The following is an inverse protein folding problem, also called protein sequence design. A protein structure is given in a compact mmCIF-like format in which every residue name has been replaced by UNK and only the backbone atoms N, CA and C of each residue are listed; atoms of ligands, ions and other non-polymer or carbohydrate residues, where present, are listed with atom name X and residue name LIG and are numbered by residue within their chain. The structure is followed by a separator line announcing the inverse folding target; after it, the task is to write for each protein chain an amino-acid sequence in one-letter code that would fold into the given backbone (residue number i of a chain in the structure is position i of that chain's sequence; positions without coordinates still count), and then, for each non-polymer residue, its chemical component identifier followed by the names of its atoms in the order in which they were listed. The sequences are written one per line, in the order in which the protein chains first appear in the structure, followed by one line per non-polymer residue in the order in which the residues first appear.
data_IF_891500228125
#
_entry.id   IF_891500228125
#
_cell.length_a   1.000
_cell.length_b   1.000
_cell.length_c   1.000
_cell.angle_alpha   90.00
_cell.angle_beta   90.00
_cell.angle_gamma   90.00
#
_symmetry.space_group_name_H-M   'P 1'
#
loop_
_entity.id
_entity.type
_entity.pdbx_description
1 polymer ?
#
# COMPACT_ATOMS: atom_id res chain seq x y z
N UNK A 1 54.27 -3.65 -39.73
CA UNK A 1 54.39 -3.89 -38.72
C UNK A 1 53.51 -2.61 -38.10
N UNK A 2 52.30 -2.42 -37.71
CA UNK A 2 51.56 -3.45 -36.61
C UNK A 2 50.22 -3.21 -36.48
N UNK A 3 49.62 -4.60 -36.43
CA UNK A 3 48.41 -4.56 -36.28
C UNK A 3 48.02 -5.33 -34.94
N UNK A 4 48.39 -4.86 -33.70
CA UNK A 4 47.78 -5.55 -32.48
C UNK A 4 47.28 -4.36 -31.50
N UNK A 5 46.02 -3.97 -31.22
CA UNK A 5 45.58 -3.25 -30.20
C UNK A 5 44.05 -3.16 -30.06
N UNK A 6 42.98 -4.54 -30.66
CA UNK A 6 42.41 -4.79 -30.43
C UNK A 6 41.18 -5.84 -29.97
N UNK A 7 41.84 -6.90 -29.28
CA UNK A 7 41.57 -7.80 -28.60
C UNK A 7 41.47 -7.99 -27.22
N UNK A 8 42.20 -6.77 -26.09
CA UNK A 8 41.71 -6.51 -24.87
C UNK A 8 40.15 -5.92 -24.49
N UNK A 9 39.91 -5.35 -25.09
CA UNK A 9 38.60 -4.18 -25.31
C UNK A 9 37.17 -5.17 -25.23
N UNK A 10 37.19 -5.58 -25.73
CA UNK A 10 35.84 -6.88 -26.39
C UNK A 10 36.08 -8.04 -25.52
N UNK A 11 37.22 -8.90 -24.78
CA UNK A 11 37.17 -9.59 -23.84
C UNK A 11 36.94 -8.95 -22.35
N UNK A 12 36.65 -7.75 -21.88
CA UNK A 12 36.56 -7.03 -20.50
C UNK A 12 34.89 -6.67 -20.81
N UNK A 13 34.25 -6.43 -21.98
CA UNK A 13 32.73 -6.42 -22.32
C UNK A 13 32.20 -8.04 -21.92
N UNK A 14 33.19 -8.86 -22.74
CA UNK A 14 32.25 -10.32 -22.38
C UNK A 14 32.37 -10.69 -20.74
N UNK A 15 33.57 -10.30 -20.50
CA UNK A 15 33.41 -10.94 -19.04
C UNK A 15 32.16 -9.92 -17.73
N UNK A 16 32.19 -8.80 -18.53
CA UNK A 16 31.14 -7.61 -17.65
C UNK A 16 29.66 -8.30 -17.64
N UNK A 17 29.41 -8.91 -19.20
CA UNK A 17 28.03 -9.51 -19.60
C UNK A 17 27.91 -10.02 -18.77
N UNK A 18 28.76 -11.28 -18.28
CA UNK A 18 28.77 -12.73 -18.34
C UNK A 18 28.54 -12.42 -16.25
N UNK A 19 28.98 -11.81 -15.67
CA UNK A 19 29.36 -11.30 -14.58
C UNK A 19 27.33 -10.98 -14.17
N UNK A 20 27.10 -9.92 -14.65
CA UNK A 20 25.84 -9.73 -15.09
C UNK A 20 24.97 -10.42 -14.92
N UNK A 21 24.67 -11.13 -16.35
CA UNK A 21 24.24 -12.64 -16.90
C UNK A 21 23.91 -13.13 -15.14
N UNK A 22 25.14 -13.57 -14.41
CA UNK A 22 24.97 -14.65 -13.73
C UNK A 22 24.78 -14.12 -12.33
N UNK A 23 24.32 -12.66 -11.85
CA UNK A 23 23.92 -11.79 -11.10
C UNK A 23 22.21 -11.79 -11.08
N UNK A 24 21.95 -11.91 -12.32
CA UNK A 24 20.80 -11.66 -12.92
C UNK A 24 19.95 -13.41 -12.56
N UNK A 25 20.66 -14.47 -13.30
CA UNK A 25 20.21 -16.06 -12.78
C UNK A 25 20.06 -15.59 -11.32
N UNK A 26 21.38 -15.49 -10.29
CA UNK A 26 21.03 -15.63 -8.88
C UNK A 26 19.86 -15.38 -8.46
N UNK A 27 19.70 -13.97 -8.69
CA UNK A 27 18.44 -12.99 -8.11
C UNK A 27 17.16 -14.13 -8.73
N UNK A 28 17.27 -14.27 -9.56
CA UNK A 28 15.60 -14.89 -10.40
C UNK A 28 15.85 -16.50 -9.48
N UNK A 29 16.44 -16.63 -9.45
CA UNK A 29 16.61 -18.00 -8.42
C UNK A 29 16.55 -18.09 -7.09
N UNK A 30 16.83 -16.61 -6.72
CA UNK A 30 16.41 -16.87 -5.05
C UNK A 30 14.85 -16.10 -5.21
N UNK A 31 14.31 -15.10 -6.25
CA UNK A 31 13.10 -14.73 -6.22
C UNK A 31 12.23 -16.18 -6.18
N UNK A 32 12.51 -17.17 -7.27
CA UNK A 32 11.89 -18.38 -7.28
C UNK A 32 11.67 -18.92 -6.13
N UNK A 33 13.10 -19.08 -5.21
CA UNK A 33 12.61 -19.85 -4.14
C UNK A 33 11.91 -19.29 -3.02
N UNK A 34 12.03 -18.18 -2.82
CA UNK A 34 11.12 -17.65 -1.54
C UNK A 34 9.95 -16.42 -2.37
N UNK A 35 8.91 -16.81 -2.41
CA UNK A 35 7.61 -16.68 -2.75
C UNK A 35 7.40 -16.58 -1.41
N UNK A 36 7.11 -14.96 -1.39
CA UNK A 36 6.61 -13.70 0.04
C UNK A 36 7.73 -13.45 0.61
N UNK A 37 9.36 -13.64 0.33
CA UNK A 37 10.36 -12.62 1.47
C UNK A 37 10.65 -11.68 0.74
N UNK A 38 9.98 -11.01 0.81
CA UNK A 38 10.54 -9.54 0.91
C UNK A 38 11.38 -9.37 2.28
N UNK A 39 12.42 -8.52 1.97
CA UNK A 39 12.75 -8.28 3.18
C UNK A 39 11.62 -6.82 3.81
N UNK A 40 10.77 -6.71 4.85
CA UNK A 40 10.19 -5.79 5.02
C UNK A 40 11.46 -4.93 5.78
N UNK A 41 11.58 -3.85 4.45
CA UNK A 41 11.57 -2.12 4.77
C UNK A 41 10.67 -1.61 6.13
N UNK A 42 11.79 -1.71 7.13
CA UNK A 42 11.06 -0.97 8.14
C UNK A 42 10.56 0.10 7.79
N UNK A 43 9.35 1.03 7.92
CA UNK A 43 8.78 2.29 7.40
C UNK A 43 10.20 3.36 7.84
N UNK A 44 11.14 3.39 7.31
CA UNK A 44 12.38 4.67 6.91
C UNK A 44 11.61 5.54 6.33
N UNK A 45 10.76 6.10 6.49
CA UNK A 45 10.83 7.78 6.58
C UNK A 45 11.40 7.98 6.40
N UNK A 46 11.61 8.54 4.90
CA UNK A 46 13.00 9.74 5.18
C UNK A 46 13.04 10.70 6.08
N UNK A 47 13.73 10.86 7.16
CA UNK A 47 13.71 12.06 8.19
C UNK A 47 13.18 13.03 7.45
N UNK A 48 11.85 13.73 7.25
CA UNK A 48 11.88 15.10 6.85
C UNK A 48 12.85 15.91 8.39
N UNK A 49 13.78 16.26 7.97
CA UNK A 49 14.64 16.91 8.89
C UNK A 49 14.04 18.11 9.49
N UNK A 50 13.93 18.32 10.59
CA UNK A 50 13.76 19.53 11.49
C UNK A 50 14.27 19.16 12.83
N UNK A 51 15.51 20.35 13.41
CA UNK A 51 15.76 19.56 14.48
C UNK A 51 14.93 19.53 15.97
N UNK A 52 14.31 18.80 15.96
CA UNK A 52 13.72 18.53 17.19
C UNK A 52 14.03 17.13 17.82
N UNK A 53 14.33 18.14 19.58
CA UNK A 53 15.05 16.72 20.21
C UNK A 53 14.79 15.56 20.30
N UNK A 54 15.69 14.41 20.34
CA UNK A 54 15.59 13.06 20.72
C UNK A 54 14.94 12.97 22.22
N UNK A 55 13.38 12.43 22.22
CA UNK A 55 12.97 12.04 23.79
C UNK A 55 12.40 10.81 23.80
N UNK A 56 12.82 9.90 25.22
CA UNK A 56 12.46 8.57 25.19
C UNK A 56 10.78 8.57 25.01
N UNK A 57 10.50 7.62 24.73
CA UNK A 57 9.20 7.27 24.05
C UNK A 57 8.36 6.55 25.15
N UNK A 58 9.11 5.92 26.86
CA UNK A 58 8.49 5.94 27.67
C UNK A 58 8.11 6.43 28.82
N UNK A 59 8.16 8.02 28.77
CA UNK A 59 7.43 8.66 29.93
C UNK A 59 7.30 10.04 29.26
N UNK A 60 6.56 10.55 28.97
CA UNK A 60 7.00 12.29 28.23
C UNK A 60 6.83 13.28 29.29
N UNK A 61 7.69 14.30 29.06
CA UNK A 61 8.25 14.97 30.71
C UNK A 61 7.84 16.11 30.15
N UNK A 62 7.16 16.66 31.14
CA UNK A 62 6.72 18.01 31.27
C UNK A 62 7.03 19.21 30.80
N UNK A 63 8.48 19.14 30.73
CA UNK A 63 9.68 20.36 29.95
C UNK A 63 9.44 20.12 28.88
N UNK A 64 8.95 19.42 27.99
CA UNK A 64 8.66 18.94 26.42
C UNK A 64 7.03 19.93 25.88
N UNK A 65 6.06 20.10 27.25
CA UNK A 65 4.58 20.80 26.75
C UNK A 65 5.08 22.07 25.93
N UNK A 66 3.92 21.35 24.64
CA UNK A 66 3.76 22.63 23.54
C UNK A 66 5.13 22.47 22.45
N UNK A 67 6.13 21.77 22.79
CA UNK A 67 7.39 21.51 22.20
C UNK A 67 7.40 20.34 21.38
N UNK A 68 8.13 20.96 20.01
CA UNK A 68 7.73 19.99 18.86
C UNK A 68 8.97 18.92 19.63
N UNK A 69 9.11 17.56 19.61
CA UNK A 69 9.97 16.57 19.60
C UNK A 69 9.84 15.32 18.53
N UNK A 70 10.94 14.76 18.79
CA UNK A 70 11.09 13.62 17.87
C UNK A 70 11.24 12.35 18.88
N UNK A 71 10.25 11.51 18.92
CA UNK A 71 9.91 10.42 19.69
C UNK A 71 9.95 8.99 18.85
N UNK A 72 10.95 8.55 18.82
CA UNK A 72 11.19 6.88 18.84
C UNK A 72 10.83 5.78 19.32
N UNK A 73 10.34 4.57 19.10
CA UNK A 73 9.45 3.78 19.80
C UNK A 73 9.49 2.47 18.96
N UNK A 74 8.39 1.78 19.70
CA UNK A 74 7.84 0.53 19.26
C UNK A 74 6.09 1.09 18.90
N UNK A 75 5.47 1.49 17.86
CA UNK A 75 3.85 1.82 17.49
C UNK A 75 2.87 0.43 17.87
N UNK A 76 1.93 0.83 18.37
CA UNK A 76 1.35 -0.41 18.61
C UNK A 76 -0.27 0.03 18.43
N UNK A 77 -1.24 -0.35 18.13
CA UNK A 77 -2.69 -0.22 17.97
C UNK A 77 -2.79 -0.63 19.52
N UNK A 78 -3.89 0.42 20.70
CA UNK A 78 -4.45 -0.44 21.63
C UNK A 78 -6.26 -0.86 21.24
N UNK A 79 -6.34 -0.28 20.10
CA UNK A 79 -7.55 -1.22 19.29
C UNK A 79 -7.68 -1.21 18.43
N UNK A 80 -8.84 -2.42 17.07
CA UNK A 80 -8.28 -2.62 16.08
C UNK A 80 -8.78 -1.73 15.26
N UNK A 81 -8.11 -1.86 13.65
CA UNK A 81 -8.49 -0.81 13.13
C UNK A 81 -9.62 -1.77 12.13
N UNK A 82 -11.10 -0.76 12.17
CA UNK A 82 -12.03 -1.27 11.62
C UNK A 82 -12.36 -0.32 10.24
N UNK A 83 -13.39 -1.34 9.25
CA UNK A 83 -14.07 -0.85 8.48
C UNK A 83 -15.40 -1.62 8.68
N UNK A 84 -16.30 -0.58 8.84
CA UNK A 84 -17.52 -0.57 9.73
C UNK A 84 -18.86 -1.03 8.39
N UNK A 85 -17.66 -0.61 6.93
CA UNK A 85 -18.80 -0.98 5.59
C UNK A 85 -18.82 -2.56 5.61
N UNK A 86 -17.95 -3.24 5.49
CA UNK A 86 -17.36 -4.84 5.14
C UNK A 86 -17.41 -5.18 6.49
N UNK A 87 -17.63 -4.62 8.19
CA UNK A 87 -17.62 -5.17 9.01
C UNK A 87 -16.15 -6.26 9.46
N UNK A 88 -15.17 -5.57 8.54
CA UNK A 88 -13.68 -6.10 8.52
C UNK A 88 -12.54 -5.07 9.97
N UNK A 89 -12.26 -5.85 11.08
CA UNK A 89 -11.56 -5.38 11.86
C UNK A 89 -10.46 -6.58 12.23
N UNK A 90 -9.21 -5.64 12.21
CA UNK A 90 -7.72 -6.23 12.28
C UNK A 90 -7.02 -5.35 13.25
N UNK A 91 -6.01 -6.01 14.35
CA UNK A 91 -5.12 -5.87 15.02
C UNK A 91 -4.09 -5.37 14.74
N UNK A 92 -4.12 -3.81 14.00
CA UNK A 92 -2.86 -3.48 13.16
C UNK A 92 -3.24 -1.40 13.49
N UNK A 93 -1.73 -0.59 13.28
CA UNK A 93 -2.56 0.45 13.49
C UNK A 93 -3.10 0.67 12.43
N UNK A 94 -3.13 0.44 10.96
CA UNK A 94 -3.63 0.88 10.02
C UNK A 94 -4.52 -0.26 9.20
N UNK A 95 -5.48 -0.16 9.06
CA UNK A 95 -5.78 -1.02 7.59
C UNK A 95 -6.09 -0.20 6.16
N UNK A 96 -5.96 -0.92 5.36
CA UNK A 96 -6.31 -0.02 3.97
C UNK A 96 -7.00 -1.12 3.00
N UNK A 97 -8.00 -0.54 2.91
CA UNK A 97 -9.24 -1.11 1.75
C UNK A 97 -8.97 -0.66 0.04
N UNK A 98 -9.05 -1.06 -0.87
CA UNK A 98 -8.08 -0.91 -1.83
C UNK A 98 -9.72 -1.61 -2.99
N UNK A 99 -10.70 -0.71 -3.33
CA UNK A 99 -11.70 -0.95 -4.01
C UNK A 99 -10.98 -0.75 -6.06
N UNK A 100 -11.10 -1.92 -6.48
CA UNK A 100 -11.15 -1.60 -8.09
C UNK A 100 -12.56 -2.25 -8.78
N UNK A 101 -12.95 -1.13 -10.28
CA UNK A 101 -13.67 -1.82 -10.28
C UNK A 101 -13.63 -1.88 -11.77
N UNK A 102 -14.19 -3.50 -12.53
CA UNK A 102 -13.95 -4.05 -13.88
C UNK A 102 -14.95 -3.23 -14.84
N UNK A 103 -13.95 -2.12 -15.45
CA UNK A 103 -14.79 -1.44 -16.48
C UNK A 103 -14.33 -1.35 -17.50
N UNK A 104 -14.72 -0.79 -18.78
CA UNK A 104 -13.95 -0.63 -20.11
C UNK A 104 -13.35 0.64 -19.58
N UNK A 105 -12.11 0.38 -20.78
CA UNK A 105 -10.46 1.34 -20.39
C UNK A 105 -10.63 1.49 -21.91
N UNK A 106 -10.60 3.10 -22.45
CA UNK A 106 -10.00 3.12 -23.70
C UNK A 106 -8.68 3.51 -23.67
N UNK A 107 -7.97 3.35 -25.44
CA UNK A 107 -6.53 3.57 -24.97
C UNK A 107 -6.56 4.54 -26.80
N UNK A 108 -6.41 5.55 -27.01
CA UNK A 108 -5.96 6.13 -28.43
C UNK A 108 -4.38 6.18 -28.91
N UNK A 109 -4.08 5.65 -29.76
CA UNK A 109 -3.32 6.46 -30.86
C UNK A 109 -3.80 7.86 -31.69
N UNK A 110 -2.68 7.99 -32.63
CA UNK A 110 -2.76 9.60 -33.33
C UNK A 110 -4.58 9.02 -33.99
N UNK A 111 -4.62 7.76 -34.39
CA UNK A 111 -5.36 7.32 -35.51
C UNK A 111 -6.63 6.16 -35.34
N UNK A 112 -6.00 5.71 -34.34
CA UNK A 112 -7.09 4.37 -33.88
C UNK A 112 -7.48 4.41 -32.44
N UNK A 113 -8.33 3.75 -31.54
CA UNK A 113 -9.10 3.64 -29.94
C UNK A 113 -8.77 2.15 -30.06
N UNK A 114 -8.40 1.99 -28.91
CA UNK A 114 -8.84 0.51 -28.70
C UNK A 114 -9.03 0.56 -26.82
N UNK A 115 -10.44 -0.73 -26.93
CA UNK A 115 -10.89 -0.67 -25.95
C UNK A 115 -11.09 -2.24 -24.81
N UNK A 116 -10.55 -2.06 -24.08
CA UNK A 116 -10.98 -3.59 -22.97
C UNK A 116 -10.99 -3.45 -21.74
N UNK A 117 -11.44 -4.20 -21.46
CA UNK A 117 -11.90 -4.07 -19.95
C UNK A 117 -10.56 -4.32 -18.89
N UNK A 118 -10.90 -3.57 -17.71
CA UNK A 118 -9.79 -3.57 -16.81
C UNK A 118 -9.85 -3.36 -15.67
N UNK A 119 -9.13 -3.22 -14.79
CA UNK A 119 -9.60 -3.05 -13.13
C UNK A 119 -9.03 -1.97 -12.70
N UNK A 120 -9.49 -0.56 -12.49
CA UNK A 120 -9.39 0.51 -12.54
C UNK A 120 -9.87 0.83 -10.70
N UNK A 121 -9.16 1.55 -10.56
CA UNK A 121 -9.60 1.95 -9.13
C UNK A 121 -10.50 3.28 -8.63
N UNK A 122 -10.76 4.56 -9.69
CA UNK A 122 -11.45 5.46 -10.14
C UNK A 122 -12.40 5.36 -11.02
N UNK A 123 -13.54 5.69 -11.40
CA UNK A 123 -14.56 5.93 -12.46
C UNK A 123 -13.80 6.31 -13.65
N UNK A 124 -14.76 5.86 -14.69
CA UNK A 124 -13.78 5.70 -16.18
C UNK A 124 -15.40 6.10 -16.90
N UNK A 125 -15.12 7.61 -17.18
CA UNK A 125 -16.40 8.30 -18.10
C UNK A 125 -16.62 7.77 -19.26
N UNK A 126 -16.86 6.90 -19.41
CA UNK A 126 -17.43 6.02 -20.43
C UNK A 126 -17.79 7.08 -21.66
N UNK A 127 -19.06 7.89 -21.21
CA UNK A 127 -19.63 8.94 -22.29
C UNK A 127 -18.33 9.94 -23.07
N UNK A 128 -17.32 9.86 -22.59
CA UNK A 128 -16.20 10.62 -23.25
C UNK A 128 -15.40 9.86 -24.17
N UNK A 129 -15.56 8.68 -24.07
CA UNK A 129 -14.94 7.98 -25.58
C UNK A 129 -15.34 8.39 -26.54
N UNK A 130 -14.19 7.98 -27.68
CA UNK A 130 -14.75 8.13 -29.03
C UNK A 130 -15.47 7.27 -29.73
N UNK A 131 -15.48 5.94 -29.02
CA UNK A 131 -16.95 5.29 -29.67
C UNK A 131 -17.55 4.65 -28.19
N UNK A 132 -18.18 5.50 -27.46
CA UNK A 132 -18.77 4.96 -26.44
C UNK A 132 -19.97 3.36 -26.47
N UNK A 133 -20.45 3.08 -28.03
CA UNK A 133 -21.14 2.55 -27.99
C UNK A 133 -20.68 0.79 -27.78
N UNK A 134 -21.41 -0.15 -26.93
CA UNK A 134 -21.09 -1.33 -26.51
C UNK A 134 -19.88 -0.95 -25.59
N UNK A 135 -19.49 0.16 -25.15
CA UNK A 135 -18.40 0.34 -24.15
C UNK A 135 -18.98 0.91 -22.64
N UNK A 136 -20.40 0.84 -22.02
CA UNK A 136 -20.45 1.75 -21.25
C UNK A 136 -20.18 1.05 -20.03
N UNK A 137 -19.84 2.25 -19.31
CA UNK A 137 -19.59 1.71 -17.52
C UNK A 137 -20.32 1.86 -16.73
N UNK A 138 -20.07 1.57 -15.71
CA UNK A 138 -21.79 1.53 -14.48
C UNK A 138 -21.37 2.78 -13.84
N UNK A 139 -22.11 3.55 -13.62
CA UNK A 139 -22.26 5.08 -12.50
C UNK A 139 -22.41 4.91 -11.63
N UNK A 140 -23.02 3.40 -10.80
CA UNK A 140 -22.98 3.70 -9.52
C UNK A 140 -21.36 2.94 -8.72
N UNK A 141 -21.00 3.28 -8.11
CA UNK A 141 -20.17 2.40 -7.42
C UNK A 141 -19.78 2.74 -5.74
N UNK A 142 -20.68 1.35 -5.69
CA UNK A 142 -20.95 1.35 -4.12
C UNK A 142 -19.80 1.24 -3.26
N UNK A 143 -19.15 0.86 -3.40
CA UNK A 143 -17.66 1.35 -2.30
C UNK A 143 -16.46 1.59 -2.35
N UNK A 144 -15.81 2.84 -1.68
CA UNK A 144 -14.63 2.88 -2.19
C UNK A 144 -13.77 2.48 -0.76
N UNK A 145 -12.65 2.88 -1.72
CA UNK A 145 -11.05 2.59 -1.44
C UNK A 145 -10.75 3.29 -0.11
N UNK A 146 -10.73 2.78 1.01
CA UNK A 146 -10.18 3.76 2.14
C UNK A 146 -9.00 3.21 2.65
N UNK A 147 -8.99 4.30 4.04
CA UNK A 147 -7.98 4.04 5.32
C UNK A 147 -8.63 4.06 6.48
N UNK A 148 -8.30 3.18 7.22
CA UNK A 148 -8.91 3.07 8.51
C UNK A 148 -7.82 3.12 9.95
N UNK A 149 -7.83 3.84 10.45
CA UNK A 149 -6.67 3.72 11.48
C UNK A 149 -7.21 3.49 13.54
N UNK A 150 -6.51 3.07 13.85
CA UNK A 150 -6.99 2.24 14.71
C UNK A 150 -7.21 3.10 15.97
N UNK A 151 -8.45 2.87 16.77
CA UNK A 151 -8.79 3.64 17.35
C UNK A 151 -8.14 4.34 18.66
N UNK A 152 -6.92 3.57 18.52
CA UNK A 152 -5.70 4.58 19.38
C UNK A 152 -4.38 3.95 19.03
N UNK A 153 -3.67 4.95 18.96
CA UNK A 153 -2.35 4.58 18.62
C UNK A 153 -1.28 4.79 19.99
N UNK A 154 -0.15 3.62 20.26
CA UNK A 154 0.84 4.02 20.84
C UNK A 154 1.77 4.00 20.54
N UNK A 155 2.85 4.74 20.96
CA UNK A 155 4.23 5.08 20.77
C UNK A 155 5.17 4.78 22.31
N UNK A 156 5.02 3.89 22.81
CA UNK A 156 5.33 3.70 24.19
C UNK A 156 4.38 4.42 25.18
N UNK A 157 4.63 5.37 26.17
CA UNK A 157 3.62 5.98 26.48
C UNK A 157 2.69 6.88 26.16
N UNK A 158 3.47 7.47 24.75
CA UNK A 158 2.76 8.94 23.98
C UNK A 158 1.54 7.97 23.41
N UNK A 159 0.48 8.65 23.22
CA UNK A 159 -0.95 8.35 22.26
C UNK A 159 -0.58 9.30 21.17
N UNK A 160 -0.71 8.92 20.06
CA UNK A 160 -0.14 9.36 18.60
C UNK A 160 -1.62 9.79 18.13
N UNK A 161 -1.35 11.06 17.42
CA UNK A 161 -2.50 11.50 16.52
C UNK A 161 -2.23 10.87 15.64
N UNK A 162 -3.63 10.04 14.91
CA UNK A 162 -3.50 9.81 13.19
C UNK A 162 -2.74 10.77 12.57
N UNK A 163 -2.94 12.23 11.86
CA UNK A 163 -2.27 12.64 11.56
C UNK A 163 -0.65 12.99 11.34
N UNK A 164 0.11 12.07 12.39
CA UNK A 164 0.90 11.98 12.37
C UNK A 164 1.42 10.92 11.66
N UNK A 165 0.70 9.47 11.14
CA UNK A 165 1.16 8.69 10.99
C UNK A 165 1.34 8.97 8.87
N UNK A 166 2.55 8.52 8.20
CA UNK A 166 2.69 8.72 6.82
C UNK A 166 1.33 8.38 6.08
N UNK A 167 0.77 9.37 5.16
CA UNK A 167 -0.27 8.70 4.35
C UNK A 167 -0.30 7.71 3.49
N UNK A 168 0.68 7.32 2.93
CA UNK A 168 1.75 6.68 1.91
C UNK A 168 2.36 5.61 2.34
N UNK A 169 2.23 5.18 3.47
CA UNK A 169 3.05 4.38 4.65
C UNK A 169 2.35 2.91 3.67
N UNK A 170 3.23 1.78 3.19
CA UNK A 170 3.53 0.61 2.33
C UNK A 170 2.54 -0.24 3.12
N UNK A 171 1.60 -0.68 2.98
CA UNK A 171 0.78 -2.00 3.34
C UNK A 171 1.26 -3.05 3.07
N UNK A 172 1.40 -3.90 3.96
CA UNK A 172 1.46 -5.70 3.68
C UNK A 172 0.02 -6.26 3.06
N UNK A 173 0.13 -7.07 2.08
CA UNK A 173 -1.36 -7.64 1.94
C UNK A 173 -2.06 -8.26 3.28
N UNK A 174 -3.20 -8.19 3.24
CA UNK A 174 -3.85 -8.82 4.28
C UNK A 174 -5.35 -9.79 4.02
N UNK A 175 -4.90 -11.24 3.69
CA UNK A 175 -5.90 -11.70 2.80
C UNK A 175 -7.50 -12.14 3.46
N UNK A 176 -8.12 -11.59 3.25
CA UNK A 176 -9.89 -11.45 3.24
C UNK A 176 -10.36 -12.49 3.29
N UNK A 177 -11.15 -13.18 3.85
CA UNK A 177 -12.47 -14.01 3.79
C UNK A 177 -13.64 -13.75 3.93
N UNK A 178 -14.53 -14.92 3.41
CA UNK A 178 -15.97 -14.60 3.69
C UNK A 178 -16.59 -14.56 5.26
N UNK A 179 -15.40 -15.18 5.47
CA UNK A 179 -16.33 -15.93 6.89
C UNK A 179 -15.81 -14.54 7.84
N UNK A 180 -14.88 -13.64 7.42
CA UNK A 180 -14.94 -12.37 8.08
C UNK A 180 -15.95 -11.29 7.92
N UNK A 181 -16.39 -11.50 7.00
CA UNK A 181 -17.69 -10.19 6.44
C UNK A 181 -19.08 -11.06 7.11
N UNK A 182 -19.93 -10.07 7.83
CA UNK A 182 -21.51 -10.18 8.05
C UNK A 182 -22.38 -10.74 7.13
N UNK A 183 -23.11 -11.70 7.73
CA UNK A 183 -23.84 -12.65 6.71
C UNK A 183 -24.64 -12.02 6.05
N UNK A 184 -25.35 -10.95 6.12
CA UNK A 184 -26.39 -10.20 4.66
C UNK A 184 -25.02 -9.78 3.86
N UNK A 185 -23.58 -9.72 3.51
CA UNK A 185 -23.00 -9.46 2.63
C UNK A 185 -21.86 -10.80 1.89
N UNK A 186 -22.07 -11.77 3.04
CA UNK A 186 -21.51 -13.19 2.27
C UNK A 186 -22.18 -13.51 0.65
N UNK A 187 -23.34 -13.49 0.81
CA UNK A 187 -24.50 -13.13 -0.61
C UNK A 187 -23.87 -12.71 -1.75
N UNK A 188 -23.65 -11.25 -1.40
CA UNK A 188 -23.07 -10.98 -2.08
C UNK A 188 -21.39 -11.14 -3.10
N UNK A 189 -20.24 -11.47 -1.93
CA UNK A 189 -18.86 -11.43 -2.18
C UNK A 189 -18.51 -13.15 -2.99
N UNK A 190 -17.64 -13.74 -3.71
CA UNK A 190 -16.76 -14.69 -3.75
C UNK A 190 -15.37 -13.82 -2.77
N UNK A 191 -14.76 -14.96 -2.66
CA UNK A 191 -13.42 -14.78 -2.13
C UNK A 191 -12.44 -15.40 -2.87
N UNK A 192 -11.40 -14.90 -3.45
CA UNK A 192 -10.64 -15.95 -4.05
C UNK A 192 -8.98 -15.17 -3.89
N UNK A 193 -7.79 -15.61 -3.49
CA UNK A 193 -6.84 -15.12 -3.46
C UNK A 193 -6.59 -14.33 -2.32
N UNK A 194 -7.77 -14.40 -1.25
CA UNK A 194 -7.09 -13.06 0.00
C UNK A 194 -8.22 -12.23 -0.77
N UNK A 195 -8.65 -11.79 -1.33
CA UNK A 195 -9.43 -10.61 -2.18
C UNK A 195 -11.29 -11.14 -2.00
N UNK A 196 -12.06 -9.62 -1.81
CA UNK A 196 -13.25 -10.15 -2.36
C UNK A 196 -13.51 -9.70 -4.06
N UNK A 197 -14.41 -10.23 -4.27
CA UNK A 197 -15.08 -9.81 -5.56
C UNK A 197 -16.69 -10.14 -5.73
N UNK A 198 -16.97 -9.28 -6.28
CA UNK A 198 -18.59 -9.41 -6.92
C UNK A 198 -18.53 -10.20 -7.87
N UNK A 199 -19.83 -10.94 -8.60
CA UNK A 199 -19.81 -11.58 -9.17
C UNK A 199 -19.76 -12.77 -9.98
N UNK A 200 -19.09 -13.39 -10.97
CA UNK A 200 -18.15 -14.66 -11.55
C UNK A 200 -16.75 -13.91 -11.52
N UNK A 201 -15.29 -14.59 -10.72
CA UNK A 201 -14.59 -14.35 -10.46
C UNK A 201 -13.64 -14.74 -11.64
N UNK A 202 -14.44 -15.73 -12.63
CA UNK A 202 -13.51 -16.33 -13.69
C UNK A 202 -14.03 -15.55 -14.92
N UNK A 203 -14.83 -14.64 -14.55
CA UNK A 203 -15.61 -14.31 -15.97
C UNK A 203 -16.22 -12.74 -15.40
N UNK A 204 -14.93 -12.09 -14.85
CA UNK A 204 -16.06 -10.60 -14.39
C UNK A 204 -16.07 -9.86 -15.64
N UNK A 205 -17.35 -8.85 -14.99
CA UNK A 205 -18.65 -8.36 -16.24
C UNK A 205 -18.01 -6.70 -15.93
N UNK A 206 -18.52 -6.21 -16.25
CA UNK A 206 -18.55 -4.23 -16.21
C UNK A 206 -19.06 -4.16 -14.67
N UNK A 207 -19.08 -3.50 -14.23
CA UNK A 207 -19.35 -3.34 -12.65
C UNK A 207 -19.17 -3.93 -11.68
N UNK A 208 -18.36 -5.10 -12.10
CA UNK A 208 -17.77 -5.77 -10.67
C UNK A 208 -16.81 -5.53 -10.14
N UNK A 209 -17.00 -5.63 -8.83
CA UNK A 209 -16.06 -5.04 -7.62
C UNK A 209 -14.69 -6.21 -7.15
N UNK A 210 -13.82 -5.23 -7.12
CA UNK A 210 -12.76 -6.17 -6.39
C UNK A 210 -11.70 -5.21 -5.58
N UNK A 211 -12.02 -6.56 -4.27
CA UNK A 211 -11.92 -5.73 -2.88
C UNK A 211 -10.26 -6.26 -2.34
N UNK A 212 -9.63 -5.71 -2.23
CA UNK A 212 -8.06 -6.15 -1.39
C UNK A 212 -7.90 -5.19 -0.60
N UNK A 213 -7.45 -5.99 0.48
CA UNK A 213 -7.04 -5.30 2.14
C UNK A 213 -5.30 -5.91 1.95
N UNK A 214 -5.03 -3.97 3.17
CA UNK A 214 -3.62 -4.37 3.72
C UNK A 214 -3.31 -3.91 4.46
N UNK A 215 -2.32 -4.18 5.50
CA UNK A 215 -2.36 -3.45 6.64
C UNK A 215 -0.92 -2.80 6.78
N UNK A 216 -0.87 -1.31 7.61
CA UNK A 216 0.42 -1.00 8.00
C UNK A 216 0.61 -1.31 9.67
N UNK A 217 1.77 -2.58 9.04
CA UNK A 217 1.79 -3.21 10.91
C UNK A 217 2.30 -2.11 11.92
N UNK A 218 2.45 -2.49 13.07
CA UNK A 218 2.96 -1.79 14.48
C UNK A 218 4.55 -2.59 14.29
N UNK A 219 5.66 -1.59 14.79
CA UNK A 219 6.97 -1.31 14.71
C UNK A 219 8.29 -0.31 15.40
N UNK A 220 8.52 -0.53 15.23
CA UNK A 220 10.00 1.08 15.19
C UNK A 220 9.76 1.46 14.64
N UNK A 221 9.30 2.58 14.98
CA UNK A 221 9.43 4.08 14.08
C UNK A 221 9.92 5.23 15.20
N UNK A 222 10.35 6.32 14.50
CA UNK A 222 10.02 7.42 15.14
C UNK A 222 8.76 8.76 13.87
N UNK A 223 8.42 9.54 14.82
CA UNK A 223 7.42 10.06 14.81
C UNK A 223 8.15 11.59 15.07
N UNK A 224 7.66 12.79 14.87
CA UNK A 224 8.36 14.20 15.10
C UNK A 224 6.74 15.14 15.15
N UNK A 225 5.62 15.17 16.37
CA UNK A 225 5.10 16.29 16.51
C UNK A 225 5.03 16.84 18.06
N UNK A 226 3.73 17.65 18.38
CA UNK A 226 4.46 18.17 19.64
C UNK A 226 3.97 17.65 20.49
N UNK A 227 4.65 17.96 21.50
CA UNK A 227 3.94 16.70 23.39
C UNK A 227 2.89 17.79 23.54
N UNK A 228 1.74 17.55 24.10
CA UNK A 228 0.50 18.02 24.77
C UNK A 228 -0.10 17.08 25.74
N UNK A 229 0.69 17.25 27.05
CA UNK A 229 0.35 15.82 27.91
C UNK A 229 1.11 14.51 27.82
N UNK A 230 0.26 13.51 28.05
CA UNK A 230 1.00 12.35 27.00
C UNK A 230 0.42 12.10 25.47
N UNK A 231 -0.10 13.28 25.01
CA UNK A 231 0.00 12.90 23.47
C UNK A 231 0.67 13.39 23.00
N UNK A 232 1.28 12.86 21.73
CA UNK A 232 2.19 13.45 20.43
C UNK A 232 1.28 14.06 19.12
N UNK A 233 1.16 15.21 19.22
CA UNK A 233 0.09 15.49 17.77
C UNK A 233 1.40 16.38 16.92
N UNK A 234 0.01 16.25 15.90
CA UNK A 234 0.54 17.14 14.70
C UNK A 234 1.11 18.83 14.88
N UNK A 235 1.84 18.96 14.83
CA UNK A 235 1.88 20.85 14.91
C UNK A 235 1.06 21.48 13.83
N UNK A 236 0.93 22.80 13.81
CA UNK A 236 0.42 23.73 12.91
C UNK A 236 1.44 23.86 11.87
#
# INVERSE_FOLDING_TARGET
MARRRKQGRGRRTLIVALALALIGVAVWQYLQRHPGSWPAWPLATTPHAGDAPAVAADAPDPANEGRRVRVAGVLRASAPARDRELGISVDAPVLLRTVQMRQWLERCDAQQCHYALGWADQPVDSSRFRDPAGHANAAAWPLRSARFVAGELRLGAFVVDPALLPRDAPGTPWPVTLAQLPPNLVASFRSEGGELLTGDPARPAVGDLRVRFAVVAGGPLALSGVQRGGRLVAGP
#
